data_IF_670400150074
#
_entry.id   IF_670400150074
#
_cell.length_a   1.000
_cell.length_b   1.000
_cell.length_c   1.000
_cell.angle_alpha   90.00
_cell.angle_beta   90.00
_cell.angle_gamma   90.00
#
_symmetry.space_group_name_H-M   'P 1'
#
loop_
_entity.id
_entity.type
_entity.pdbx_description
1 polymer ?
#
# COMPACT_ATOMS: atom_id res chain seq x y z
N UNK A 1 -15.86 9.52 -37.48
CA UNK A 1 -16.46 8.56 -36.68
C UNK A 1 -15.36 7.46 -36.01
N UNK A 2 -14.28 7.12 -36.22
CA UNK A 2 -13.15 6.20 -35.59
C UNK A 2 -12.70 6.31 -34.24
N UNK A 3 -12.30 7.85 -33.65
CA UNK A 3 -11.55 8.02 -32.74
C UNK A 3 -12.60 8.27 -31.87
N UNK A 4 -14.21 8.68 -31.75
CA UNK A 4 -14.72 8.39 -30.89
C UNK A 4 -15.42 6.85 -30.17
N UNK A 5 -15.48 6.03 -31.22
CA UNK A 5 -15.57 5.14 -31.07
C UNK A 5 -14.84 3.81 -30.58
N UNK A 6 -13.24 4.44 -30.73
CA UNK A 6 -12.11 3.94 -29.56
C UNK A 6 -12.31 4.54 -28.67
N UNK A 7 -12.23 5.44 -28.43
CA UNK A 7 -12.49 6.27 -27.03
C UNK A 7 -13.61 5.66 -25.70
N UNK A 8 -14.85 5.38 -26.52
CA UNK A 8 -16.01 4.62 -26.48
C UNK A 8 -15.83 3.38 -25.63
N UNK A 9 -14.91 2.48 -26.73
CA UNK A 9 -14.92 1.26 -26.23
C UNK A 9 -14.01 1.04 -25.61
N UNK A 10 -12.31 1.83 -25.41
CA UNK A 10 -11.57 2.11 -24.24
C UNK A 10 -12.44 1.92 -22.86
N UNK A 11 -13.39 2.87 -22.66
CA UNK A 11 -14.01 3.35 -21.35
C UNK A 11 -14.74 2.33 -20.73
N UNK A 12 -15.74 1.90 -21.61
CA UNK A 12 -16.52 0.47 -21.56
C UNK A 12 -15.65 -0.50 -21.24
N UNK A 13 -14.87 -1.30 -21.48
CA UNK A 13 -13.68 -1.63 -21.37
C UNK A 13 -13.13 -1.33 -19.49
N UNK A 14 -12.43 -0.39 -19.39
CA UNK A 14 -12.31 -0.19 -18.04
C UNK A 14 -13.27 -0.27 -17.36
N UNK A 15 -14.09 -0.08 -17.33
CA UNK A 15 -15.51 0.38 -16.94
C UNK A 15 -15.49 -1.24 -16.35
N UNK A 16 -15.97 -2.35 -17.10
CA UNK A 16 -16.11 -4.07 -17.11
C UNK A 16 -15.13 -4.34 -16.52
N UNK A 17 -13.69 -3.95 -16.36
CA UNK A 17 -12.68 -4.28 -15.85
C UNK A 17 -12.54 -4.26 -14.53
N UNK A 18 -12.98 -2.52 -13.82
CA UNK A 18 -12.79 -2.27 -12.56
C UNK A 18 -14.29 -2.96 -11.84
N UNK A 19 -15.35 -3.00 -12.44
CA UNK A 19 -16.71 -4.03 -11.81
C UNK A 19 -16.65 -5.82 -11.39
N UNK A 20 -15.47 -6.08 -12.89
CA UNK A 20 -15.16 -7.14 -12.57
C UNK A 20 -14.44 -7.66 -11.20
N UNK A 21 -13.13 -6.47 -10.96
CA UNK A 21 -12.32 -7.20 -9.89
C UNK A 21 -13.02 -6.68 -8.52
N UNK A 22 -14.02 -5.28 -8.80
CA UNK A 22 -14.98 -5.19 -7.64
C UNK A 22 -15.33 -6.63 -7.21
N UNK A 23 -16.27 -6.83 -7.71
CA UNK A 23 -17.19 -8.17 -8.04
C UNK A 23 -16.51 -9.34 -7.24
N UNK A 24 -15.13 -9.78 -7.84
CA UNK A 24 -14.43 -10.74 -7.39
C UNK A 24 -14.19 -10.71 -5.82
N UNK A 25 -13.56 -9.21 -5.35
CA UNK A 25 -12.99 -8.65 -4.18
C UNK A 25 -14.25 -8.75 -3.15
N UNK A 26 -15.41 -8.82 -3.55
CA UNK A 26 -16.76 -8.43 -2.82
C UNK A 26 -17.22 -9.92 -2.27
N UNK A 27 -17.08 -11.07 -3.78
CA UNK A 27 -17.72 -12.01 -3.81
C UNK A 27 -16.57 -13.12 -3.16
N UNK A 28 -15.17 -12.88 -3.08
CA UNK A 28 -13.93 -13.44 -1.94
C UNK A 28 -13.82 -12.99 -0.66
N UNK A 29 -14.52 -11.94 -0.09
CA UNK A 29 -14.75 -11.53 1.05
C UNK A 29 -15.90 -12.19 1.74
N UNK A 30 -17.01 -12.16 0.59
CA UNK A 30 -18.46 -12.64 1.35
C UNK A 30 -17.79 -14.39 1.53
N UNK A 31 -17.11 -14.87 0.55
CA UNK A 31 -16.65 -16.15 0.54
C UNK A 31 -15.74 -16.79 1.39
N UNK A 32 -15.36 -15.97 2.05
CA UNK A 32 -14.20 -15.84 3.29
C UNK A 32 -14.98 -16.66 4.56
N UNK A 33 -13.32 -17.75 4.62
CA UNK A 33 -14.18 -18.49 5.95
C UNK A 33 -13.84 -17.53 6.89
N UNK A 34 -13.73 -16.39 7.28
CA UNK A 34 -13.44 -15.89 8.57
C UNK A 34 -15.00 -15.46 8.38
N UNK A 35 -16.07 -15.71 7.79
CA UNK A 35 -17.52 -15.25 8.01
C UNK A 35 -18.30 -16.43 8.06
N UNK A 36 -17.47 -17.87 8.25
CA UNK A 36 -18.13 -18.73 8.50
C UNK A 36 -18.61 -19.21 9.94
N UNK A 37 -19.87 -19.40 11.02
CA UNK A 37 -20.22 -19.96 12.01
C UNK A 37 -19.76 -20.76 12.59
N UNK A 38 -19.24 -20.98 14.10
CA UNK A 38 -18.49 -21.95 14.27
C UNK A 38 -17.23 -22.60 14.37
N UNK A 39 -16.60 -23.43 15.20
CA UNK A 39 -15.00 -23.67 15.07
C UNK A 39 -14.92 -24.89 14.01
N UNK A 40 -13.62 -24.76 13.87
CA UNK A 40 -13.39 -26.15 12.61
C UNK A 40 -11.89 -26.35 13.39
N UNK A 41 -11.25 -27.15 13.28
CA UNK A 41 -9.77 -27.65 13.27
C UNK A 41 -8.66 -26.63 12.59
N UNK A 42 -8.89 -26.24 11.37
CA UNK A 42 -8.24 -25.60 10.49
C UNK A 42 -7.67 -23.94 10.64
N UNK A 43 -8.62 -23.70 11.82
CA UNK A 43 -8.29 -21.99 11.96
C UNK A 43 -9.39 -20.84 12.42
N UNK A 44 -8.70 -19.76 12.44
CA UNK A 44 -9.60 -18.95 13.09
C UNK A 44 -11.05 -18.52 12.02
N UNK A 45 -12.51 -18.99 12.39
CA UNK A 45 -13.66 -18.26 12.48
C UNK A 45 -13.93 -17.14 12.68
N UNK A 46 -15.29 -16.81 12.52
CA UNK A 46 -15.86 -15.91 13.00
C UNK A 46 -15.99 -15.36 14.30
N UNK A 47 -15.35 -14.85 15.38
CA UNK A 47 -15.25 -15.09 16.94
C UNK A 47 -15.93 -14.24 17.34
N UNK A 48 -16.48 -14.50 18.67
CA UNK A 48 -17.54 -14.32 19.22
C UNK A 48 -17.85 -12.34 19.11
N UNK A 49 -16.41 -11.92 19.30
CA UNK A 49 -16.61 -10.30 19.38
C UNK A 49 -16.49 -9.85 17.85
N UNK A 50 -16.52 -10.45 17.13
CA UNK A 50 -16.80 -10.41 15.07
C UNK A 50 -18.80 -10.52 15.38
N UNK A 51 -19.25 -11.61 16.04
CA UNK A 51 -20.30 -11.79 15.84
C UNK A 51 -20.99 -10.88 16.29
N UNK A 52 -20.76 -10.39 18.14
CA UNK A 52 -21.09 -8.76 18.47
C UNK A 52 -21.33 -7.42 17.65
N UNK A 53 -20.12 -7.95 17.17
CA UNK A 53 -19.58 -6.15 16.00
C UNK A 53 -20.85 -6.84 14.57
N UNK A 54 -21.39 -7.23 14.34
CA UNK A 54 -21.68 -8.01 13.25
C UNK A 54 -23.35 -7.69 13.59
N UNK A 55 -23.43 -8.35 14.36
CA UNK A 55 -25.47 -8.12 15.12
C UNK A 55 -25.18 -6.67 15.34
N UNK A 56 -24.28 -5.95 16.20
CA UNK A 56 -24.76 -4.83 16.57
C UNK A 56 -24.52 -3.52 15.01
N UNK A 57 -23.63 -3.97 14.00
CA UNK A 57 -23.99 -3.26 12.79
C UNK A 57 -25.35 -3.75 12.62
N UNK A 58 -25.77 -4.48 12.44
CA UNK A 58 -27.29 -4.69 11.79
C UNK A 58 -28.43 -4.09 12.53
N UNK A 59 -28.11 -4.43 13.88
CA UNK A 59 -28.98 -3.79 14.59
C UNK A 59 -29.27 -2.39 14.46
N UNK A 60 -27.74 -1.54 14.77
CA UNK A 60 -28.24 0.08 14.44
C UNK A 60 -28.58 0.19 12.94
N UNK A 61 -28.48 -0.71 12.03
CA UNK A 61 -28.81 -0.26 10.47
C UNK A 61 -30.73 -0.61 10.27
N UNK A 62 -31.07 -1.75 11.19
CA UNK A 62 -32.17 -1.52 11.71
C UNK A 62 -32.94 -1.04 12.33
N UNK A 63 -32.11 -0.21 13.16
CA UNK A 63 -33.29 1.27 14.17
C UNK A 63 -32.69 1.98 13.11
N UNK A 64 -31.65 2.67 12.64
CA UNK A 64 -32.10 3.82 11.53
C UNK A 64 -33.40 3.75 10.22
N UNK A 65 -33.68 2.15 10.09
CA UNK A 65 -34.20 1.95 9.33
C UNK A 65 -35.83 2.03 9.65
N UNK A 66 -36.37 1.74 11.39
CA UNK A 66 -37.20 1.58 11.78
C UNK A 66 -37.78 2.93 12.29
N UNK A 67 -36.76 3.84 13.23
CA UNK A 67 -37.21 4.68 13.64
C UNK A 67 -36.44 5.89 12.99
N UNK A 68 -38.15 7.01 12.77
CA UNK A 68 -37.57 8.17 12.42
C UNK A 68 -36.65 9.22 12.79
N UNK A 69 -36.93 8.77 14.14
CA UNK A 69 -36.41 9.87 15.08
C UNK A 69 -34.91 9.57 14.71
N UNK A 70 -34.44 8.55 14.82
CA UNK A 70 -32.93 7.97 15.06
C UNK A 70 -32.42 8.81 13.60
N UNK A 71 -33.28 7.81 12.41
CA UNK A 71 -33.48 8.60 11.02
C UNK A 71 -32.94 9.99 11.15
N UNK A 72 -33.90 10.52 11.32
CA UNK A 72 -33.44 12.24 10.93
C UNK A 72 -32.21 12.62 12.11
N UNK A 73 -32.10 11.77 12.97
CA UNK A 73 -30.13 12.22 13.69
C UNK A 73 -29.18 12.19 12.69
N UNK A 74 -29.41 10.87 12.99
CA UNK A 74 -28.31 11.06 11.39
C UNK A 74 -28.23 11.32 10.30
N UNK A 75 -29.30 11.42 9.56
CA UNK A 75 -29.68 12.48 8.49
C UNK A 75 -29.07 13.91 9.10
N UNK A 76 -29.23 14.78 10.20
CA UNK A 76 -28.78 15.84 10.55
C UNK A 76 -27.40 15.84 10.73
N UNK A 77 -26.71 14.77 11.51
CA UNK A 77 -25.11 14.32 11.38
C UNK A 77 -24.42 14.24 10.08
N UNK A 78 -24.55 12.75 9.94
CA UNK A 78 -23.97 12.73 8.58
C UNK A 78 -24.11 13.31 7.04
N UNK A 79 -25.02 13.92 6.60
CA UNK A 79 -25.77 14.56 6.10
C UNK A 79 -25.57 16.07 5.74
N UNK A 80 -26.64 16.37 6.37
CA UNK A 80 -26.69 18.50 6.68
C UNK A 80 -25.62 18.52 7.52
N UNK A 81 -24.56 18.16 8.40
CA UNK A 81 -23.57 18.64 8.96
C UNK A 81 -22.58 17.20 8.77
N UNK A 82 -22.15 16.90 7.24
CA UNK A 82 -21.83 15.81 7.08
C UNK A 82 -20.03 16.79 6.92
N UNK A 83 -19.88 17.62 6.47
CA UNK A 83 -18.21 18.14 6.68
C UNK A 83 -17.81 18.55 7.91
N UNK A 84 -18.24 19.32 9.14
CA UNK A 84 -18.26 19.12 10.26
C UNK A 84 -17.84 17.63 10.87
N UNK A 85 -18.98 16.43 10.61
CA UNK A 85 -19.00 15.28 11.10
C UNK A 85 -17.74 14.41 10.71
N UNK A 86 -17.59 14.80 9.59
CA UNK A 86 -16.39 14.00 8.91
C UNK A 86 -15.07 14.63 9.36
N UNK A 87 -14.48 16.26 9.25
CA UNK A 87 -13.38 16.15 10.11
C UNK A 87 -13.30 15.90 12.00
N UNK A 88 -14.26 15.60 12.28
CA UNK A 88 -14.62 15.67 13.79
C UNK A 88 -14.40 13.52 14.01
N UNK A 89 -14.67 12.78 13.09
CA UNK A 89 -14.42 11.37 13.22
C UNK A 89 -13.07 11.54 12.69
N UNK A 90 -12.54 11.70 11.71
CA UNK A 90 -11.09 11.87 10.99
C UNK A 90 -10.46 11.74 12.29
N UNK A 91 -10.62 12.98 12.74
CA UNK A 91 -8.94 13.63 14.13
C UNK A 91 -9.60 12.45 14.91
N UNK A 92 -11.02 12.69 15.34
CA UNK A 92 -11.01 10.97 16.35
C UNK A 92 -10.23 9.80 15.78
N UNK A 93 -10.23 9.41 14.64
CA UNK A 93 -9.82 7.97 14.38
C UNK A 93 -8.07 8.33 14.36
N UNK A 94 -7.69 9.23 14.49
CA UNK A 94 -5.90 9.57 14.18
C UNK A 94 -5.65 9.46 16.26
N UNK A 95 -6.82 10.12 16.57
CA UNK A 95 -6.30 10.19 18.42
C UNK A 95 -6.57 8.88 18.62
N UNK A 96 -7.35 7.70 18.28
CA UNK A 96 -7.40 6.26 18.81
C UNK A 96 -6.44 5.64 17.83
N UNK A 97 -5.99 6.03 16.81
CA UNK A 97 -4.14 5.66 16.37
C UNK A 97 -3.25 6.06 17.41
N UNK A 98 -2.90 7.01 17.39
CA UNK A 98 -1.95 7.19 18.42
C UNK A 98 -2.29 6.72 19.59
N UNK A 99 -2.90 6.61 20.42
CA UNK A 99 -3.71 5.77 21.87
C UNK A 99 -3.16 4.05 21.73
N UNK A 100 -3.21 3.75 20.54
CA UNK A 100 -3.10 2.15 19.89
C UNK A 100 -1.66 2.44 19.89
N UNK A 101 -0.75 3.07 19.13
CA UNK A 101 0.92 2.90 18.97
C UNK A 101 1.50 2.67 20.13
N UNK A 102 1.21 4.11 21.24
CA UNK A 102 1.54 4.06 22.58
C UNK A 102 1.47 3.01 23.13
N UNK A 103 0.23 2.38 23.10
CA UNK A 103 -0.13 0.68 23.85
C UNK A 103 0.94 -0.23 23.24
N UNK A 104 0.87 -0.09 22.03
CA UNK A 104 1.28 -1.29 21.41
C UNK A 104 1.78 -1.07 20.18
N UNK A 105 3.20 -1.15 20.45
CA UNK A 105 4.57 -1.01 19.48
C UNK A 105 5.37 -2.14 19.21
N UNK A 106 5.05 -3.63 18.77
CA UNK A 106 6.15 -4.86 19.36
C UNK A 106 7.08 -4.39 18.07
N UNK A 107 8.18 -5.44 18.37
CA UNK A 107 9.04 -5.25 17.40
C UNK A 107 8.75 -6.43 16.43
N UNK A 108 8.97 -5.66 14.96
CA UNK A 108 8.58 -6.52 14.00
C UNK A 108 9.61 -7.38 13.04
N UNK A 109 9.55 -8.64 12.44
CA UNK A 109 9.97 -9.46 11.83
C UNK A 109 10.48 -9.20 10.47
N UNK A 110 10.88 -10.21 9.81
CA UNK A 110 10.91 -10.58 8.11
C UNK A 110 11.70 -9.26 7.87
N UNK A 111 11.61 -8.42 6.62
CA UNK A 111 12.32 -7.32 6.19
C UNK A 111 12.53 -6.17 6.83
N UNK A 112 11.03 -5.61 7.79
CA UNK A 112 10.97 -4.86 8.46
C UNK A 112 11.68 -4.70 9.61
N UNK A 113 12.43 -6.09 10.22
CA UNK A 113 12.88 -6.19 10.89
C UNK A 113 14.36 -5.91 11.03
N UNK A 114 15.15 -6.47 9.50
CA UNK A 114 16.12 -6.33 9.33
C UNK A 114 16.87 -4.91 8.38
N UNK A 115 15.45 -3.92 8.51
CA UNK A 115 15.72 -2.64 8.42
C UNK A 115 16.06 -1.87 9.86
N UNK A 116 14.87 -2.86 10.77
CA UNK A 116 15.51 -1.88 11.98
C UNK A 116 16.48 -2.37 12.46
N UNK A 117 16.95 -3.82 12.72
CA UNK A 117 18.26 -4.17 13.08
C UNK A 117 19.34 -3.38 12.41
N UNK A 118 19.38 -3.36 11.20
CA UNK A 118 20.18 -2.42 10.56
C UNK A 118 20.96 -1.40 11.00
N UNK A 119 19.62 -0.44 11.63
CA UNK A 119 20.10 1.17 12.58
C UNK A 119 21.33 0.67 13.33
N UNK A 120 21.44 -0.13 14.29
CA UNK A 120 22.12 -0.38 15.37
C UNK A 120 23.80 -1.47 14.60
N UNK A 121 23.92 -2.57 14.13
CA UNK A 121 24.41 -3.44 13.12
C UNK A 121 24.38 -3.71 11.83
N UNK A 122 25.61 -2.86 11.64
CA UNK A 122 25.94 -2.66 10.11
C UNK A 122 26.87 -4.41 9.69
N UNK A 123 27.10 -4.84 10.94
CA UNK A 123 28.52 -5.61 10.74
C UNK A 123 27.87 -7.13 10.83
N UNK A 124 27.29 -7.69 11.31
CA UNK A 124 26.32 -8.91 11.19
C UNK A 124 26.11 -9.47 9.63
N UNK A 125 27.00 -10.45 9.27
CA UNK A 125 27.07 -11.48 8.16
C UNK A 125 25.57 -12.11 7.47
N UNK A 126 24.66 -11.77 8.42
CA UNK A 126 23.33 -12.08 7.63
C UNK A 126 22.72 -10.91 7.50
N UNK A 127 22.61 -10.01 8.07
CA UNK A 127 22.37 -8.25 7.39
C UNK A 127 22.72 -7.97 6.38
N UNK A 128 24.36 -8.53 5.95
CA UNK A 128 25.03 -8.03 5.00
C UNK A 128 24.28 -8.86 3.89
N UNK A 129 24.22 -10.18 3.90
CA UNK A 129 24.02 -11.15 3.28
C UNK A 129 22.30 -10.81 2.92
N UNK A 130 21.47 -10.65 3.37
CA UNK A 130 19.96 -10.29 3.84
C UNK A 130 20.05 -8.77 2.48
N UNK A 131 21.08 -7.55 2.46
CA UNK A 131 20.81 -6.66 1.71
C UNK A 131 21.57 -6.92 0.36
N UNK A 132 22.33 -7.10 0.32
CA UNK A 132 23.46 -8.04 -1.05
C UNK A 132 22.10 -8.87 -1.79
N UNK A 133 20.94 -9.50 -1.12
CA UNK A 133 20.28 -10.01 -2.38
C UNK A 133 19.10 -9.12 -2.76
N UNK A 134 18.61 -8.47 -1.24
CA UNK A 134 17.21 -7.38 -1.06
C UNK A 134 17.78 -6.61 -1.44
N UNK A 135 18.58 -5.53 -2.82
CA UNK A 135 19.06 -4.23 -2.48
C UNK A 135 18.01 -3.40 -2.56
N UNK A 136 16.61 -3.60 -2.92
CA UNK A 136 15.78 -2.38 -3.09
C UNK A 136 15.32 -2.15 -1.68
N UNK A 137 15.60 -2.46 -0.38
CA UNK A 137 15.26 -2.08 1.11
C UNK A 137 16.79 -1.21 1.30
N UNK A 138 17.93 -1.08 0.73
CA UNK A 138 18.41 -0.06 0.91
C UNK A 138 18.02 1.23 1.32
N UNK A 139 17.15 1.78 0.21
CA UNK A 139 17.19 3.20 0.62
C UNK A 139 16.24 3.28 1.71
N UNK A 140 15.20 2.55 1.59
CA UNK A 140 14.09 2.71 2.84
C UNK A 140 15.28 2.24 4.10
N UNK A 141 16.14 1.65 4.33
CA UNK A 141 17.13 1.45 5.34
C UNK A 141 17.81 3.10 5.50
N UNK A 142 18.59 3.31 5.01
CA UNK A 142 19.24 4.48 4.63
C UNK A 142 18.63 5.89 5.25
N UNK A 143 17.25 5.62 5.13
CA UNK A 143 16.03 7.24 5.44
C UNK A 143 16.09 6.65 6.83
N UNK A 144 15.36 5.59 7.39
CA UNK A 144 15.34 5.14 8.24
C UNK A 144 16.64 5.14 9.46
N UNK A 145 17.34 5.31 8.91
CA UNK A 145 18.91 5.48 9.86
C UNK A 145 19.22 7.19 9.79
N UNK A 146 18.75 7.48 8.88
CA UNK A 146 18.92 8.94 8.66
C UNK A 146 18.03 9.72 9.67
N UNK A 147 16.48 9.71 9.99
CA UNK A 147 15.96 9.70 11.20
C UNK A 147 16.13 9.11 12.18
N UNK A 148 16.60 7.80 11.99
CA UNK A 148 17.47 7.55 14.09
C UNK A 148 18.39 8.46 14.44
N UNK A 149 19.48 8.51 13.49
CA UNK A 149 20.42 9.83 13.87
C UNK A 149 19.79 11.49 14.07
N UNK A 150 18.89 11.54 13.44
CA UNK A 150 18.30 12.82 13.70
C UNK A 150 17.65 13.12 15.02
N UNK A 151 17.01 11.83 15.42
CA UNK A 151 16.16 12.28 16.50
C UNK A 151 17.19 11.62 17.76
N UNK A 152 18.28 11.16 17.15
CA UNK A 152 19.08 10.34 18.41
C UNK A 152 18.21 9.42 18.93
N UNK A 153 17.69 8.57 18.09
CA UNK A 153 16.56 7.26 18.65
C UNK A 153 16.17 6.24 17.76
N UNK A 154 16.08 4.53 17.88
CA UNK A 154 16.47 4.01 17.35
C UNK A 154 15.35 2.79 17.61
N UNK A 155 14.26 3.70 18.28
CA UNK A 155 13.06 2.96 18.91
C UNK A 155 12.17 2.03 17.73
N UNK A 156 11.54 0.86 17.99
CA UNK A 156 10.17 1.16 17.05
C UNK A 156 9.32 1.99 17.27
N UNK A 157 9.03 2.49 18.63
CA UNK A 157 8.08 3.81 18.74
C UNK A 157 8.53 4.65 18.19
N UNK A 158 9.55 4.86 17.58
CA UNK A 158 9.88 6.30 16.97
C UNK A 158 9.28 5.73 15.40
N UNK A 159 9.33 5.01 15.02
CA UNK A 159 9.35 4.12 13.43
C UNK A 159 7.67 3.92 13.84
N UNK A 160 6.63 3.71 14.71
CA UNK A 160 5.87 3.35 14.36
C UNK A 160 4.86 5.03 14.14
N UNK A 161 5.47 5.87 15.02
CA UNK A 161 4.95 6.93 15.03
C UNK A 161 5.00 7.94 13.75
N UNK A 162 6.19 7.46 13.19
CA UNK A 162 6.82 8.53 11.82
C UNK A 162 5.63 7.29 11.13
N UNK A 163 5.36 6.10 11.48
CA UNK A 163 4.34 5.23 9.80
C UNK A 163 3.35 5.99 9.96
N UNK A 164 2.90 5.78 11.35
CA UNK A 164 1.43 6.48 11.66
C UNK A 164 1.20 7.95 11.24
N UNK A 165 1.91 9.09 11.33
CA UNK A 165 2.40 10.22 10.36
C UNK A 165 2.09 10.28 9.07
N UNK A 166 3.08 9.45 8.41
CA UNK A 166 2.94 8.72 6.94
C UNK A 166 2.07 8.58 6.37
N UNK A 167 0.89 7.53 7.16
CA UNK A 167 -0.43 7.04 6.55
C UNK A 167 -1.22 7.83 6.45
N UNK A 168 -1.54 8.90 7.86
CA UNK A 168 -2.30 9.66 7.73
C UNK A 168 -2.17 11.41 6.99
N UNK A 169 -0.98 11.75 6.80
CA UNK A 169 -0.96 12.41 5.69
C UNK A 169 -0.55 12.07 4.04
N UNK A 170 -1.03 10.71 3.96
CA UNK A 170 -2.01 10.43 2.79
C UNK A 170 -3.16 10.39 2.81
N UNK A 171 -3.41 10.06 3.80
CA UNK A 171 -5.16 10.10 3.72
C UNK A 171 -5.43 11.79 3.35
N UNK A 172 -4.96 12.46 3.94
CA UNK A 172 -4.95 14.41 3.66
C UNK A 172 -4.51 14.29 2.05
N UNK A 173 -3.59 13.59 1.53
CA UNK A 173 -3.24 14.27 0.27
C UNK A 173 -4.54 13.67 -0.43
N UNK A 174 -5.24 12.33 -0.34
CA UNK A 174 -6.31 12.10 -0.94
C UNK A 174 -7.47 12.90 -1.04
N UNK A 175 -7.84 13.28 0.40
CA UNK A 175 -9.16 14.29 0.29
C UNK A 175 -9.08 15.55 -0.23
N UNK A 176 -7.22 15.85 -0.30
CA UNK A 176 -6.99 17.39 -1.18
C UNK A 176 -7.34 17.12 -2.58
N UNK A 177 -6.61 15.73 -2.87
CA UNK A 177 -7.36 14.89 -4.42
C UNK A 177 -8.37 15.14 -4.91
N UNK A 178 -9.70 15.09 -3.96
CA UNK A 178 -11.09 15.06 -3.73
C UNK A 178 -11.60 16.71 -3.71
N UNK A 179 -10.77 17.32 -2.88
CA UNK A 179 -11.06 18.54 -2.84
C UNK A 179 -11.00 19.56 -4.06
N UNK A 180 -9.79 18.95 -5.41
CA UNK A 180 -9.27 19.41 -6.17
C UNK A 180 -10.21 18.96 -7.23
N UNK A 181 -11.14 17.82 -7.46
CA UNK A 181 -12.03 16.95 -8.51
C UNK A 181 -13.24 17.34 -8.33
N UNK A 182 -13.72 17.19 -6.84
CA UNK A 182 -15.23 17.46 -6.54
C UNK A 182 -15.05 17.83 -5.23
N UNK A 183 -15.25 19.48 -4.72
CA UNK A 183 -15.28 19.62 -3.02
C UNK A 183 -16.24 19.59 -2.07
N UNK A 184 -17.18 19.27 -3.05
CA UNK A 184 -18.88 18.38 -2.37
C UNK A 184 -18.65 17.02 -1.84
N UNK A 185 -17.84 16.46 -2.35
CA UNK A 185 -17.47 14.93 -1.94
C UNK A 185 -16.47 15.07 -0.53
N UNK A 186 -15.39 16.18 0.08
CA UNK A 186 -14.28 15.78 0.72
C UNK A 186 -15.18 15.14 2.15
N UNK A 187 -16.30 15.27 2.52
CA UNK A 187 -17.15 14.86 3.61
C UNK A 187 -16.73 12.89 3.46
N UNK A 188 -17.28 12.91 2.14
CA UNK A 188 -17.70 11.22 1.65
C UNK A 188 -16.05 10.30 1.77
N UNK A 189 -15.11 11.58 1.21
CA UNK A 189 -13.70 10.58 1.14
C UNK A 189 -12.79 10.72 2.61
N UNK A 190 -13.48 11.71 3.84
CA UNK A 190 -13.29 12.00 5.01
C UNK A 190 -13.75 10.49 5.88
N UNK A 191 -15.02 9.92 5.60
CA UNK A 191 -15.40 8.94 5.98
C UNK A 191 -14.77 7.66 5.47
N UNK A 192 -14.78 8.15 3.96
CA UNK A 192 -14.09 6.15 3.57
C UNK A 192 -12.58 6.01 4.38
N UNK A 193 -11.80 7.45 4.62
CA UNK A 193 -10.57 7.27 4.98
C UNK A 193 -10.71 6.74 6.53
N UNK A 194 -11.51 7.58 7.21
CA UNK A 194 -12.04 7.25 8.89
C UNK A 194 -12.08 5.58 8.90
N UNK A 195 -12.60 4.93 7.91
CA UNK A 195 -13.54 4.17 8.27
C UNK A 195 -11.96 2.75 8.11
N UNK A 196 -10.85 2.92 6.87
CA UNK A 196 -10.21 2.44 6.35
C UNK A 196 -8.59 2.61 8.04
N UNK A 197 -8.99 3.41 8.07
CA UNK A 197 -7.25 4.20 9.08
C UNK A 197 -8.13 3.19 10.40
N UNK A 198 -8.92 3.26 10.67
CA UNK A 198 -9.70 2.74 11.94
C UNK A 198 -9.26 1.48 12.09
N UNK A 199 -9.24 0.72 11.05
CA UNK A 199 -8.95 -1.27 10.79
C UNK A 199 -7.63 -1.21 10.29
N UNK A 200 -6.79 -0.37 10.44
CA UNK A 200 -6.00 -0.53 9.49
C UNK A 200 -4.17 -0.57 10.42
N UNK A 201 -4.22 -2.32 10.39
CA UNK A 201 -3.37 -2.40 11.79
C UNK A 201 -1.96 -2.61 11.30
N UNK A 202 -1.68 -2.18 9.82
CA UNK A 202 -0.33 -2.00 9.26
C UNK A 202 0.13 -0.68 9.61
N UNK A 203 -0.07 0.49 10.39
CA UNK A 203 -0.06 1.49 11.45
C UNK A 203 1.23 1.18 12.49
N UNK A 204 1.38 -0.41 12.71
CA UNK A 204 2.93 -0.90 13.48
C UNK A 204 3.71 -1.34 12.52
N UNK A 205 3.88 -0.96 11.47
CA UNK A 205 4.30 -2.15 10.73
C UNK A 205 5.21 -0.67 9.72
N UNK A 206 6.48 -0.45 10.13
CA UNK A 206 7.34 0.66 9.48
C UNK A 206 7.76 0.19 8.38
N UNK A 207 7.28 0.34 7.32
CA UNK A 207 7.87 -0.65 6.15
C UNK A 207 7.36 -0.45 4.48
N UNK A 208 7.70 -0.44 3.77
CA UNK A 208 7.87 -0.11 2.28
C UNK A 208 6.66 0.33 1.85
N UNK A 209 5.48 -0.53 2.63
CA UNK A 209 3.87 -0.50 1.90
C UNK A 209 3.43 0.99 2.68
N UNK A 210 3.66 1.17 3.59
CA UNK A 210 2.97 1.89 3.99
C UNK A 210 3.86 3.46 4.24
N UNK A 211 5.32 3.39 4.19
CA UNK A 211 6.00 4.50 3.89
C UNK A 211 6.29 5.12 2.83
N UNK A 212 5.84 4.47 1.56
CA UNK A 212 5.72 4.94 0.11
C UNK A 212 4.20 5.46 0.12
N UNK A 213 3.15 5.40 0.82
CA UNK A 213 1.76 6.09 0.44
C UNK A 213 1.44 7.25 0.66
N UNK A 214 1.84 8.26 1.30
CA UNK A 214 2.37 9.80 1.45
C UNK A 214 3.12 10.25 -0.27
N UNK A 215 4.26 9.35 -0.60
CA UNK A 215 4.53 9.90 -2.02
C UNK A 215 3.58 9.35 -3.35
N UNK A 216 3.06 8.40 -3.23
CA UNK A 216 1.76 7.84 -4.62
C UNK A 216 0.82 8.79 -4.24
N UNK A 217 0.03 9.43 -2.96
CA UNK A 217 -0.99 10.45 -2.98
C UNK A 217 -0.67 11.89 -3.26
N UNK A 218 0.74 11.79 -3.45
CA UNK A 218 1.32 12.73 -3.36
C UNK A 218 1.87 13.29 -5.22
N UNK A 219 2.09 12.37 -5.72
CA UNK A 219 2.46 12.30 -7.19
C UNK A 219 1.13 12.69 -7.69
N UNK A 220 -0.19 11.37 -7.37
CA UNK A 220 -1.19 11.93 -7.78
C UNK A 220 -2.31 12.88 -7.68
N UNK A 221 -1.70 13.64 -6.00
CA UNK A 221 -2.41 15.20 -6.12
C UNK A 221 -1.83 16.24 -6.92
N UNK A 222 -0.55 16.29 -7.15
CA UNK A 222 0.70 16.84 -8.46
C UNK A 222 -0.45 16.67 -9.84
N UNK A 223 -0.77 15.13 -10.29
CA UNK A 223 -1.08 15.28 -11.53
C UNK A 223 -2.44 15.92 -11.75
N UNK A 224 -3.65 15.36 -10.31
CA UNK A 224 -4.94 16.38 -10.28
C UNK A 224 -4.65 17.41 -10.48
N UNK A 225 -3.97 18.33 -9.96
CA UNK A 225 -3.78 19.64 -9.69
C UNK A 225 -3.25 20.59 -11.60
N UNK A 226 -2.48 19.78 -11.33
CA UNK A 226 -1.98 20.02 -13.27
C UNK A 226 -2.97 20.35 -14.36
N UNK A 227 -3.74 19.38 -14.49
CA UNK A 227 -4.36 18.39 -14.92
C UNK A 227 -5.82 19.49 -14.77
N UNK A 228 -6.52 19.46 -13.90
CA UNK A 228 -7.81 19.89 -12.91
C UNK A 228 -7.98 20.78 -12.43
N UNK A 229 -6.75 21.50 -11.76
CA UNK A 229 -7.28 22.68 -11.07
C UNK A 229 -7.13 23.77 -11.72
N UNK A 230 -7.19 25.37 -10.97
CA UNK A 230 -7.33 26.52 -11.69
C UNK A 230 -6.62 27.39 -11.32
N UNK A 231 -5.15 26.47 -10.23
CA UNK A 231 -4.51 27.27 -9.68
C UNK A 231 -3.28 28.14 -11.60
N UNK A 232 -2.68 28.95 -11.38
CA UNK A 232 -1.90 29.72 -12.06
C UNK A 232 -0.89 28.51 -12.29
N UNK A 233 -0.19 28.79 -13.78
CA UNK A 233 1.17 27.91 -14.45
C UNK A 233 2.00 28.23 -13.64
N UNK A 234 2.68 28.60 -13.27
CA UNK A 234 4.04 28.95 -12.10
C UNK A 234 3.53 27.74 -10.96
N UNK A 235 2.19 27.56 -10.37
CA UNK A 235 2.59 26.41 -9.09
C UNK A 235 2.20 25.12 -9.97
N UNK A 236 1.55 25.39 -11.00
CA UNK A 236 1.34 24.17 -11.96
C UNK A 236 2.75 23.52 -12.17
N UNK A 237 3.74 24.28 -13.03
CA UNK A 237 5.12 23.87 -12.90
C UNK A 237 5.86 23.66 -11.86
N UNK A 238 5.59 24.05 -10.90
CA UNK A 238 6.65 23.60 -9.46
C UNK A 238 5.63 22.47 -9.03
N UNK A 239 4.52 21.96 -9.19
CA UNK A 239 3.98 21.27 -8.62
C UNK A 239 3.96 19.85 -9.56
N UNK A 240 4.32 20.03 -10.61
CA UNK A 240 4.39 19.40 -11.95
C UNK A 240 6.58 18.75 -11.31
N UNK A 241 7.26 19.35 -11.05
CA UNK A 241 8.44 19.22 -10.53
C UNK A 241 8.59 18.38 -9.57
N UNK A 242 7.60 19.16 -9.21
CA UNK A 242 7.56 18.05 -7.49
C UNK A 242 7.43 16.61 -7.67
N UNK A 243 5.82 16.71 -8.51
CA UNK A 243 5.52 15.04 -8.63
C UNK A 243 6.63 14.20 -9.50
N UNK A 244 7.25 15.00 -10.17
CA UNK A 244 8.42 13.74 -10.82
C UNK A 244 9.29 13.53 -10.21
N UNK A 245 9.69 14.45 -9.21
CA UNK A 245 10.80 13.79 -8.34
C UNK A 245 10.10 12.94 -7.22
N UNK A 246 9.02 13.41 -6.70
CA UNK A 246 8.10 12.11 -5.75
C UNK A 246 8.13 10.94 -6.38
N UNK A 247 7.59 10.85 -8.13
CA UNK A 247 7.11 9.87 -8.36
C UNK A 247 9.22 8.83 -8.22
N UNK A 248 9.78 9.60 -8.96
CA UNK A 248 11.06 8.71 -8.85
C UNK A 248 11.41 8.24 -7.20
N UNK A 249 11.10 9.04 -6.46
CA UNK A 249 11.34 8.96 -4.59
C UNK A 249 10.11 7.30 -4.42
N UNK A 250 9.21 7.39 -4.83
CA UNK A 250 8.60 6.55 -4.56
C UNK A 250 8.41 4.80 -5.08
N UNK A 251 9.71 5.14 -6.55
CA UNK A 251 10.01 3.59 -7.07
C UNK A 251 11.14 3.29 -6.34
N UNK A 252 12.05 4.28 -5.52
CA UNK A 252 13.03 3.53 -5.00
C UNK A 252 12.95 3.04 -3.68
N UNK A 253 11.69 3.76 -2.53
CA UNK A 253 11.40 2.82 -1.46
C UNK A 253 10.39 1.97 -1.99
N UNK A 254 9.70 1.73 -2.78
CA UNK A 254 8.88 0.37 -3.13
C UNK A 254 9.35 0.71 -5.01
N UNK A 255 9.56 -0.37 -5.79
CA UNK A 255 9.42 -0.43 -7.28
C UNK A 255 7.81 -0.49 -7.65
N UNK A 256 6.96 -1.06 -7.12
CA UNK A 256 5.60 -1.29 -7.64
C UNK A 256 4.39 -0.23 -7.55
N UNK A 257 5.27 0.70 -6.28
CA UNK A 257 4.56 2.61 -6.10
C UNK A 257 4.48 3.32 -8.05
N UNK A 258 5.19 2.75 -8.77
CA UNK A 258 4.84 3.35 -9.86
C UNK A 258 3.88 3.21 -10.50
N UNK A 259 3.16 1.47 -10.04
CA UNK A 259 1.87 1.08 -10.82
C UNK A 259 0.48 2.54 -11.18
N UNK A 260 0.28 3.15 -9.76
CA UNK A 260 -0.81 3.97 -10.61
C UNK A 260 -0.40 5.17 -11.44
N UNK A 261 1.19 5.64 -11.71
CA UNK A 261 1.13 6.24 -13.01
C UNK A 261 1.27 5.63 -14.16
N UNK A 262 1.75 4.63 -14.06
CA UNK A 262 1.64 3.67 -15.67
C UNK A 262 -0.36 3.25 -15.73
N UNK A 263 -1.38 3.40 -14.85
CA UNK A 263 -2.44 3.44 -15.09
C UNK A 263 -2.58 4.94 -15.92
N UNK A 264 -2.00 5.76 -14.81
CA UNK A 264 -2.84 7.42 -15.63
C UNK A 264 -2.15 7.46 -17.15
N UNK A 265 -0.99 7.10 -17.58
CA UNK A 265 -0.36 7.06 -18.44
C UNK A 265 -0.98 6.23 -19.44
N UNK A 266 -1.69 4.64 -19.65
CA UNK A 266 -2.59 4.50 -19.87
C UNK A 266 -3.72 5.08 -20.28
N UNK A 267 -4.30 6.19 -19.54
CA UNK A 267 -5.50 6.38 -19.32
C UNK A 267 -5.67 7.79 -20.36
N UNK A 268 -4.55 8.59 -19.67
CA UNK A 268 -4.70 9.22 -20.59
C UNK A 268 -4.22 9.98 -22.32
N UNK A 269 -3.30 8.32 -22.80
CA UNK A 269 -3.72 7.90 -24.31
C UNK A 269 -4.68 7.60 -24.19
N UNK A 270 -5.65 6.82 -24.14
CA UNK A 270 -7.14 6.42 -24.06
C UNK A 270 -7.70 7.76 -24.50
N UNK A 271 -7.26 9.30 -23.70
CA UNK A 271 -8.46 10.74 -23.66
C UNK A 271 -7.78 11.25 -24.25
N UNK A 272 -6.41 10.90 -25.23
CA UNK A 272 -6.33 11.54 -26.51
C UNK A 272 -6.65 11.46 -27.93
N UNK A 273 -7.85 10.34 -27.82
CA UNK A 273 -8.88 10.00 -28.48
C UNK A 273 -9.87 10.59 -28.21
N UNK A 274 -10.25 11.44 -27.48
CA UNK A 274 -11.66 11.84 -26.84
C UNK A 274 -12.12 13.45 -28.02
N UNK A 275 -13.01 13.24 -28.86
CA UNK A 275 -13.38 14.74 -29.48
C UNK A 275 -13.35 15.65 -28.88
N UNK A 276 -12.97 16.52 -28.67
CA UNK A 276 -13.65 17.83 -27.80
C UNK A 276 -13.46 18.34 -26.74
N UNK A 277 -11.69 18.17 -26.18
CA UNK A 277 -11.43 18.09 -24.35
C UNK A 277 -11.01 20.12 -25.04
N UNK A 278 -12.62 21.29 -25.03
CA UNK A 278 -12.04 22.43 -24.82
C UNK A 278 -11.23 22.81 -23.86
N UNK A 279 -10.87 21.87 -22.56
CA UNK A 279 -9.91 22.40 -21.50
C UNK A 279 -8.68 22.02 -21.99
N UNK A 280 -8.04 21.51 -22.92
CA UNK A 280 -6.78 21.00 -23.30
C UNK A 280 -7.13 22.09 -24.18
N UNK A 281 -7.62 22.45 -25.00
CA UNK A 281 -6.95 24.00 -25.91
C UNK A 281 -6.71 24.90 -24.84
N UNK A 282 -7.37 25.45 -23.72
CA UNK A 282 -6.92 26.82 -23.35
C UNK A 282 -5.45 26.77 -22.26
N UNK A 283 -5.81 25.67 -21.85
CA UNK A 283 -4.22 25.46 -21.44
C UNK A 283 -3.01 24.46 -21.82
N UNK A 284 -3.25 24.46 -23.10
CA UNK A 284 -2.30 23.12 -23.85
C UNK A 284 -0.76 23.07 -23.64
N UNK A 285 -0.69 24.38 -23.42
CA UNK A 285 1.08 25.09 -23.80
C UNK A 285 1.44 25.31 -21.86
N UNK A 286 0.82 25.38 -21.43
CA UNK A 286 1.37 25.22 -19.51
C UNK A 286 0.85 23.18 -19.10
N UNK A 287 0.23 23.23 -20.10
CA UNK A 287 0.09 21.00 -19.59
C UNK A 287 1.09 20.94 -20.57
N UNK A 288 1.52 21.02 -21.29
CA UNK A 288 2.94 20.28 -22.21
C UNK A 288 4.35 20.96 -21.95
N UNK A 289 4.38 22.37 -20.96
CA UNK A 289 5.22 22.38 -20.21
C UNK A 289 5.32 21.40 -18.68
N UNK A 290 4.18 21.45 -18.11
CA UNK A 290 3.93 21.03 -17.03
C UNK A 290 4.58 19.54 -16.97
N UNK A 291 3.93 18.94 -18.20
CA UNK A 291 4.34 17.69 -18.65
C UNK A 291 6.13 17.40 -19.28
N UNK A 292 6.76 18.42 -19.79
CA UNK A 292 8.32 18.10 -19.73
C UNK A 292 8.53 18.01 -18.65
N UNK A 293 8.05 19.34 -17.77
CA UNK A 293 9.41 19.32 -16.33
C UNK A 293 8.55 18.16 -15.10
N UNK A 294 7.84 17.39 -15.38
CA UNK A 294 7.40 16.52 -14.74
C UNK A 294 8.75 15.25 -15.22
N UNK A 295 8.45 14.69 -16.13
CA UNK A 295 9.44 14.14 -17.39
C UNK A 295 10.93 14.25 -16.61
N UNK A 296 11.28 15.73 -16.97
CA UNK A 296 12.64 15.81 -16.70
C UNK A 296 12.98 15.49 -15.22
N UNK A 297 12.50 15.99 -14.14
CA UNK A 297 12.54 16.36 -12.75
C UNK A 297 12.81 14.48 -12.28
N UNK A 298 11.52 13.75 -13.06
CA UNK A 298 11.49 12.31 -12.84
C UNK A 298 12.97 11.88 -13.21
N UNK A 299 13.63 12.06 -14.41
CA UNK A 299 14.80 11.69 -14.65
C UNK A 299 16.01 11.84 -13.88
N UNK A 300 16.12 13.17 -13.80
CA UNK A 300 17.09 13.63 -12.80
C UNK A 300 16.95 13.35 -11.42
N UNK A 301 15.80 13.00 -11.18
CA UNK A 301 15.93 12.70 -9.23
C UNK A 301 16.24 11.35 -9.45
N UNK A 302 15.69 10.61 -10.53
CA UNK A 302 15.97 8.53 -10.63
C UNK A 302 17.76 8.75 -10.18
N UNK A 303 18.14 9.82 -11.52
CA UNK A 303 19.91 9.54 -11.50
C UNK A 303 20.74 9.72 -10.63
N UNK A 304 19.95 10.98 -9.86
CA UNK A 304 20.50 11.27 -8.69
C UNK A 304 20.75 10.21 -7.10
N UNK A 305 19.21 9.87 -7.38
CA UNK A 305 18.65 8.83 -6.22
C UNK A 305 19.58 7.33 -6.20
N UNK A 306 19.88 7.08 -7.84
CA UNK A 306 20.65 5.82 -8.06
C UNK A 306 22.01 6.05 -8.04
N UNK A 307 22.61 6.80 -7.93
CA UNK A 307 23.87 7.35 -7.78
C UNK A 307 24.31 7.34 -6.29
N UNK A 308 23.23 7.82 -6.09
CA UNK A 308 23.33 7.54 -4.47
C UNK A 308 23.70 6.60 -2.97
N UNK A 309 22.41 5.78 -3.97
CA UNK A 309 22.01 4.37 -3.58
C UNK A 309 23.33 3.46 -4.11
N UNK A 310 24.27 3.74 -5.26
CA UNK A 310 25.29 3.30 -6.19
C UNK A 310 26.58 3.54 -4.63
N UNK A 311 26.72 4.60 -4.62
CA UNK A 311 27.28 5.21 -4.05
C UNK A 311 27.69 5.22 -1.98
N UNK A 312 26.68 4.78 -1.38
CA UNK A 312 26.42 4.42 -0.16
C UNK A 312 27.47 3.60 -0.08
N UNK A 313 27.84 4.06 1.91
CA UNK A 313 28.79 3.10 2.16
C UNK A 313 28.63 3.04 3.63
N UNK A 314 27.95 2.70 4.16
CA UNK A 314 27.13 2.67 5.26
C UNK A 314 26.73 0.91 6.09
N UNK A 315 26.58 0.35 4.74
CA UNK A 315 26.64 -1.68 4.92
C UNK A 315 27.88 -2.30 3.65
N UNK A 316 28.54 -2.60 4.16
CA UNK A 316 29.04 -3.50 3.17
C UNK A 316 28.14 -4.45 2.73
N UNK A 317 28.20 -4.25 1.31
CA UNK A 317 27.13 -5.16 0.70
C UNK A 317 27.71 -5.78 -0.93
N UNK A 318 27.22 -7.03 -1.43
CA UNK A 318 27.32 -7.65 -2.48
C UNK A 318 26.35 -7.25 -3.50
N UNK A 319 26.36 -6.43 -4.07
CA UNK A 319 25.46 -5.65 -5.08
C UNK A 319 25.51 -6.93 -6.02
N UNK A 320 26.42 -7.51 -7.00
CA UNK A 320 26.18 -9.05 -7.90
C UNK A 320 25.91 -9.80 -7.33
N UNK A 321 24.84 -10.18 -5.98
CA UNK A 321 23.91 -10.98 -6.10
C UNK A 321 22.51 -10.64 -5.52
N UNK A 322 22.21 -9.10 -6.14
CA UNK A 322 20.70 -8.57 -6.52
C UNK A 322 20.20 -9.52 -6.80
N UNK A 323 18.84 -9.86 -6.75
CA UNK A 323 17.51 -9.95 -7.13
C UNK A 323 17.27 -9.83 -8.21
N UNK A 324 17.16 -10.15 -9.16
CA UNK A 324 16.37 -9.14 -10.59
C UNK A 324 14.94 -9.55 -10.25
N UNK A 325 14.43 -8.31 -11.23
CA UNK A 325 12.68 -8.23 -11.08
C UNK A 325 12.06 -9.32 -11.10
N UNK A 326 12.81 -10.26 -12.53
CA UNK A 326 12.11 -11.24 -13.04
C UNK A 326 11.75 -12.43 -11.96
N UNK A 327 12.97 -12.40 -10.98
CA UNK A 327 12.03 -13.38 -9.79
C UNK A 327 11.16 -13.66 -9.18
N UNK A 328 10.93 -11.98 -8.78
CA UNK A 328 9.40 -11.87 -8.16
C UNK A 328 8.33 -12.25 -9.01
N UNK A 329 8.41 -12.05 -10.04
CA UNK A 329 7.43 -12.46 -11.27
C UNK A 329 7.31 -14.32 -11.40
N UNK A 330 8.83 -14.96 -11.31
CA UNK A 330 8.96 -16.15 -10.93
C UNK A 330 8.17 -16.97 -9.58
N UNK A 331 8.72 -16.32 -8.82
CA UNK A 331 7.82 -16.83 -7.60
C UNK A 331 6.39 -16.38 -7.08
N UNK A 332 6.21 -15.37 -7.53
CA UNK A 332 4.35 -14.81 -7.20
C UNK A 332 3.90 -15.76 -8.23
N UNK A 333 4.14 -16.58 -9.21
CA UNK A 333 3.15 -18.05 -10.18
C UNK A 333 3.75 -19.49 -9.25
N UNK A 334 4.18 -19.42 -8.37
CA UNK A 334 4.44 -20.28 -7.54
C UNK A 334 3.46 -20.60 -6.11
N UNK A 335 3.22 -21.78 -6.10
CA UNK A 335 2.00 -22.34 -4.61
C UNK A 335 1.16 -21.25 -4.70
N UNK A 336 0.49 -20.08 -3.78
CA UNK A 336 -0.64 -19.51 -3.54
C UNK A 336 -0.85 -17.89 -4.57
N UNK A 337 0.89 -17.99 -4.89
CA UNK A 337 0.94 -16.97 -5.61
C UNK A 337 1.91 -15.49 -4.54
N UNK A 338 2.20 -15.90 -3.53
CA UNK A 338 2.84 -15.45 -2.35
C UNK A 338 4.48 -15.06 -2.34
N UNK A 339 5.11 -14.96 -1.21
CA UNK A 339 6.36 -15.34 -0.88
C UNK A 339 6.45 -16.73 -1.34
N UNK A 340 7.80 -17.35 -1.51
CA UNK A 340 7.87 -18.90 -1.90
C UNK A 340 9.63 -19.29 -1.10
N UNK A 341 9.66 -19.48 0.02
CA UNK A 341 11.27 -19.98 0.49
C UNK A 341 11.82 -20.65 -0.22
N UNK A 342 11.50 -21.90 -1.00
CA UNK A 342 12.38 -22.75 -1.80
C UNK A 342 12.48 -21.87 -2.86
N UNK A 343 11.74 -20.94 -3.54
CA UNK A 343 12.39 -20.81 -4.54
C UNK A 343 13.20 -19.23 -3.89
N UNK A 344 12.99 -18.95 -3.47
CA UNK A 344 13.90 -18.02 -2.87
C UNK A 344 15.44 -18.33 -2.52
N UNK A 345 15.53 -19.49 -1.94
CA UNK A 345 16.77 -19.93 -1.47
C UNK A 345 17.55 -20.94 -2.83
N UNK A 346 16.50 -21.50 -3.74
CA UNK A 346 16.90 -21.94 -5.16
C UNK A 346 17.48 -20.59 -5.82
N UNK A 347 16.99 -19.61 -5.88
CA UNK A 347 17.76 -18.53 -6.55
C UNK A 347 18.93 -17.92 -6.22
N UNK A 348 18.75 -17.55 -4.82
CA UNK A 348 19.55 -17.25 -3.90
C UNK A 348 20.67 -18.06 -4.17
N UNK A 349 20.88 -19.25 -4.09
CA UNK A 349 22.40 -19.98 -4.21
C UNK A 349 23.10 -20.06 -5.89
N UNK A 350 22.38 -18.97 -6.88
CA UNK A 350 22.85 -18.59 -7.93
C UNK A 350 23.93 -17.77 -7.58
N UNK A 351 25.29 -18.16 -8.83
CA UNK A 351 26.63 -17.21 -8.33
C UNK A 351 26.24 -15.49 -9.08
N UNK A 352 26.05 -15.54 -10.23
CA UNK A 352 25.58 -14.55 -10.98
C UNK A 352 24.40 -13.69 -11.26
N UNK A 353 24.08 -13.02 -11.82
CA UNK A 353 22.52 -11.82 -12.02
C UNK A 353 22.06 -12.85 -12.73
N UNK A 354 23.16 -13.13 -13.70
CA UNK A 354 22.99 -13.57 -15.26
C UNK A 354 21.80 -15.06 -14.95
N UNK A 355 22.40 -16.02 -14.11
CA UNK A 355 22.09 -17.54 -14.18
C UNK A 355 21.04 -16.87 -13.15
N UNK A 356 20.37 -16.00 -12.38
CA UNK A 356 19.35 -15.63 -11.44
C UNK A 356 18.40 -15.39 -12.47
N UNK A 357 18.79 -15.20 -13.34
CA UNK A 357 17.28 -14.13 -14.78
C UNK A 357 16.56 -15.62 -15.48
N UNK A 358 18.14 -16.30 -15.48
CA UNK A 358 18.19 -17.44 -16.23
C UNK A 358 17.28 -18.73 -15.76
N UNK A 359 17.58 -18.33 -14.37
CA UNK A 359 16.78 -19.51 -13.43
C UNK A 359 15.27 -18.95 -13.33
N UNK A 360 14.84 -17.88 -13.01
CA UNK A 360 14.10 -17.50 -12.70
C UNK A 360 12.59 -17.62 -14.13
N UNK A 361 13.95 -16.92 -15.48
CA UNK A 361 13.03 -17.76 -16.84
C UNK A 361 12.37 -19.11 -17.49
N UNK A 362 13.68 -19.79 -16.93
CA UNK A 362 13.43 -21.55 -17.10
C UNK A 362 12.07 -21.94 -16.04
N UNK A 363 11.65 -21.07 -14.82
CA UNK A 363 11.00 -21.82 -14.04
C UNK A 363 9.40 -21.04 -14.48
N UNK A 364 8.85 -19.87 -15.25
CA UNK A 364 8.31 -19.26 -15.70
C UNK A 364 7.71 -20.06 -16.82
N UNK A 365 8.47 -20.57 -17.16
CA UNK A 365 7.92 -21.27 -18.75
C UNK A 365 7.66 -22.72 -18.18
N UNK A 366 8.46 -23.09 -17.07
CA UNK A 366 7.80 -24.51 -16.57
C UNK A 366 6.76 -24.45 -16.09
N UNK A 367 6.18 -23.47 -15.25
CA UNK A 367 4.91 -22.90 -14.64
C UNK A 367 4.05 -22.73 -15.45
N UNK A 368 4.33 -21.97 -16.78
CA UNK A 368 3.48 -21.62 -18.06
C UNK A 368 2.98 -22.85 -18.79
N UNK A 369 3.96 -23.54 -18.71
CA UNK A 369 3.70 -25.34 -19.40
C UNK A 369 2.79 -25.98 -18.77
N UNK A 370 3.38 -26.05 -17.67
CA UNK A 370 2.53 -27.14 -16.54
C UNK A 370 0.99 -26.78 -16.62
N UNK A 371 0.79 -25.21 -16.04
CA UNK A 371 -0.71 -24.67 -15.85
C UNK A 371 -1.24 -24.78 -17.22
N UNK A 372 -0.75 -24.66 -18.54
CA UNK A 372 -1.52 -24.12 -19.80
C UNK A 372 -2.84 -23.18 -19.55
N UNK A 373 -3.12 -22.62 -20.78
CA UNK A 373 -4.06 -21.49 -20.47
C UNK A 373 -5.34 -21.47 -19.37
N UNK A 374 -5.45 -22.36 -19.29
CA UNK A 374 -6.71 -22.22 -18.39
C UNK A 374 -6.21 -22.48 -16.78
N UNK A 375 -5.04 -23.37 -16.60
CA UNK A 375 -4.30 -23.77 -15.14
C UNK A 375 -4.20 -22.42 -14.51
N UNK A 376 -3.51 -21.66 -15.55
CA UNK A 376 -2.89 -20.20 -15.29
C UNK A 376 -4.25 -19.24 -14.77
N UNK A 377 -4.99 -19.35 -15.70
CA UNK A 377 -6.68 -18.36 -15.40
C UNK A 377 -7.41 -18.60 -14.16
N UNK A 378 -7.07 -20.00 -13.81
CA UNK A 378 -7.39 -20.41 -12.21
C UNK A 378 -6.76 -20.02 -11.85
N UNK A 379 -5.46 -19.98 -11.77
CA UNK A 379 -4.29 -19.51 -10.27
C UNK A 379 -4.50 -18.11 -10.29
N UNK A 380 -4.79 -17.42 -11.47
CA UNK A 380 -4.54 -16.14 -10.83
C UNK A 380 -6.33 -16.05 -10.52
N UNK A 381 -7.26 -16.52 -10.53
CA UNK A 381 -8.21 -15.93 -9.57
C UNK A 381 -8.07 -16.34 -8.23
N UNK A 382 -7.43 -17.58 -8.16
CA UNK A 382 -7.00 -18.52 -6.23
C UNK A 382 -5.90 -17.45 -5.81
N UNK A 383 -5.31 -16.63 -6.72
CA UNK A 383 -3.92 -15.66 -6.51
C UNK A 383 -4.70 -13.96 -6.02
N UNK A 384 -6.23 -13.77 -6.83
CA UNK A 384 -7.14 -13.02 -6.80
C UNK A 384 -7.74 -12.83 -5.24
N UNK A 385 -8.47 -14.41 -4.93
CA UNK A 385 -8.60 -14.25 -3.78
C UNK A 385 -7.83 -14.54 -2.36
N UNK A 386 -7.01 -14.98 -2.26
CA UNK A 386 -5.71 -14.77 -1.20
C UNK A 386 -5.14 -13.73 -1.03
N UNK A 387 -5.05 -12.66 -2.10
CA UNK A 387 -5.41 -11.02 -2.04
C UNK A 387 -6.37 -10.32 -0.95
N UNK A 388 -7.11 -10.62 -1.42
CA UNK A 388 -8.76 -9.67 -1.38
C UNK A 388 -9.51 -10.56 -0.20
N UNK A 389 -9.27 -11.72 0.06
CA UNK A 389 -10.54 -12.02 0.94
C UNK A 389 -10.74 -12.21 2.16
N UNK A 390 -9.89 -11.81 3.17
CA UNK A 390 -9.52 -11.57 4.76
C UNK A 390 -9.56 -9.88 4.80
N UNK A 391 -8.84 -9.25 3.90
CA UNK A 391 -9.00 -8.10 4.29
C UNK A 391 -7.69 -7.52 5.09
N UNK A 392 -6.89 -9.02 5.69
CA UNK A 392 -5.43 -8.93 6.71
C UNK A 392 -4.54 -8.08 6.20
N UNK A 393 -4.23 -8.12 5.18
CA UNK A 393 -3.04 -7.90 4.40
C UNK A 393 -1.86 -8.13 4.59
N UNK A 394 -2.25 -9.82 4.73
CA UNK A 394 -0.62 -10.76 5.22
C UNK A 394 -0.87 -10.48 6.68
N UNK A 395 -1.37 -9.96 7.81
CA UNK A 395 -1.07 -9.71 8.74
C UNK A 395 -0.89 -11.49 9.63
N UNK A 396 0.27 -11.51 9.94
CA UNK A 396 0.71 -12.74 10.70
C UNK A 396 0.84 -13.62 10.19
N UNK A 397 0.70 -14.06 8.43
CA UNK A 397 1.22 -14.51 7.75
C UNK A 397 2.94 -14.69 7.34
N UNK A 398 3.46 -13.68 7.29
CA UNK A 398 5.01 -13.92 7.42
C UNK A 398 5.99 -14.36 8.39
N UNK A 399 6.95 -15.24 8.29
CA UNK A 399 7.39 -15.96 9.07
C UNK A 399 8.07 -14.92 10.47
N UNK A 400 7.82 -15.30 11.83
CA UNK A 400 8.08 -14.35 12.98
C UNK A 400 7.75 -13.06 12.51
N UNK A 401 6.64 -12.82 12.30
CA UNK A 401 5.63 -11.47 12.09
C UNK A 401 6.15 -10.39 13.24
N UNK A 402 5.97 -11.16 14.66
CA UNK A 402 6.02 -9.88 15.53
C UNK A 402 6.62 -11.05 16.75
N UNK A 403 7.57 -10.06 17.77
CA UNK A 403 8.04 -10.47 19.11
C UNK A 403 7.87 -9.43 20.11
N UNK A 404 6.61 -9.78 20.69
CA UNK A 404 6.90 -8.85 21.80
C UNK A 404 6.30 -9.62 23.02
N UNK A 405 6.58 -9.40 24.34
CA UNK A 405 5.85 -9.62 25.09
C UNK A 405 4.29 -9.31 25.39
N UNK A 406 3.25 -10.04 25.74
CA UNK A 406 2.32 -9.23 25.74
C UNK A 406 1.70 -9.09 27.00
N UNK A 407 1.09 -7.80 27.48
CA UNK A 407 1.02 -6.84 28.95
C UNK A 407 0.05 -7.96 29.68
N UNK A 408 0.19 -8.23 30.69
CA UNK A 408 -1.25 -8.96 31.37
C UNK A 408 -2.08 -8.88 32.25
N UNK A 409 -2.36 -7.19 32.49
CA UNK A 409 -3.39 -6.51 32.74
C UNK A 409 -3.82 -5.34 31.98
N UNK A 410 -4.67 -4.54 31.69
CA UNK A 410 -5.60 -3.41 31.24
C UNK A 410 -5.41 -3.37 30.12
N UNK A 411 -5.42 -2.16 29.93
CA UNK A 411 -6.13 -1.25 28.34
C UNK A 411 -4.82 -1.62 27.09
N UNK A 412 -3.30 -1.92 27.66
CA UNK A 412 -2.00 -2.27 27.02
C UNK A 412 -2.51 -3.73 26.43
N UNK A 413 -3.12 -4.33 27.50
CA UNK A 413 -2.84 -5.91 27.32
C UNK A 413 -4.12 -6.21 26.32
N UNK A 414 -5.10 -5.72 26.27
CA UNK A 414 -6.35 -5.70 25.05
C UNK A 414 -5.54 -5.21 24.05
N UNK A 415 -4.85 -3.82 23.87
CA UNK A 415 -4.74 -3.60 22.59
C UNK A 415 -3.24 -4.91 21.84
N UNK A 416 -2.46 -5.23 22.44
CA UNK A 416 -1.49 -6.06 22.45
C UNK A 416 -2.25 -7.75 22.18
N UNK A 417 -3.51 -7.92 22.64
CA UNK A 417 -4.12 -9.14 22.25
C UNK A 417 -4.77 -8.87 21.09
N UNK A 418 -5.32 -7.96 20.45
CA UNK A 418 -5.99 -7.58 19.15
C UNK A 418 -4.53 -7.68 17.73
N UNK A 419 -3.85 -7.50 18.53
CA UNK A 419 -1.96 -7.64 17.41
C UNK A 419 -1.10 -8.74 17.16
N UNK A 420 -1.20 -9.51 18.35
CA UNK A 420 -0.66 -10.69 18.67
C UNK A 420 -1.44 -11.99 19.26
N UNK A 421 -1.84 -13.04 18.12
CA UNK A 421 -1.84 -14.53 18.46
C UNK A 421 -1.37 -14.89 19.56
N UNK A 422 -1.82 -15.63 20.51
CA UNK A 422 -1.29 -16.24 21.60
C UNK A 422 -0.26 -17.43 20.96
N UNK A 423 -0.21 -17.44 19.35
CA UNK A 423 0.90 -18.77 19.28
C UNK A 423 1.85 -18.06 18.76
N UNK A 424 2.08 -17.04 18.67
CA UNK A 424 3.25 -16.84 18.33
C UNK A 424 4.50 -16.06 19.15
N UNK A 425 3.69 -16.63 20.59
CA UNK A 425 4.90 -16.08 21.55
C UNK A 425 5.58 -17.11 22.06
N UNK A 426 5.76 -18.08 20.65
CA UNK A 426 6.70 -19.25 21.03
C UNK A 426 7.84 -19.59 19.74
N UNK A 427 9.19 -19.30 19.52
CA UNK A 427 10.06 -19.69 19.13
C UNK A 427 11.47 -18.47 19.51
N UNK A 428 11.75 -18.90 20.54
CA UNK A 428 13.51 -18.24 20.57
C UNK A 428 14.27 -19.20 20.01
N UNK A 429 14.85 -18.57 18.46
CA UNK A 429 16.42 -18.74 18.88
C UNK A 429 17.46 -17.24 18.52
#
# INVERSE_FOLDING_TARGET
>A
MKRKGLFSLGNRIIFYIFNFFIFLTLYFAIASPNLTLGDTPAGNRTTWISVVFLLFLLTISLAIFVNEKLRNVFRYIFIKRALFSSIVIFVLVILLQIIFVELTHPSIGFDAGAIHSALTDTKSRELQAYYSLSTNNINLMLQQHYLAKFFSNSSWLLFDNINLFLVDLSAVFNALIVAVLDRRKISNVLYIQSIWLALFPMILVPYSDTWVLPFVSLYLLSYCIVFHSKFNGILRVFLAISGGSVLSASYFIKPSAIIPFIAIFLVEILYLFKKDDRRKKKYAFIILISSLFFIVSTGITYRYLQNANNSETYMKIDRSRTMPAIHFISMGMAGDGGYNKEDNLAMAARPSKKEKVEYSKRKINQRLARMGIFGYIKFLFHKQNKNSSDGSFAWLIEGHFMSAKVASKGLKAFCSKFCISEWQTFSGF
#
